data_IF_737997078912
#
_entry.id   IF_737997078912
#
_cell.length_a   1.000
_cell.length_b   1.000
_cell.length_c   1.000
_cell.angle_alpha   90.00
_cell.angle_beta   90.00
_cell.angle_gamma   90.00
#
_symmetry.space_group_name_H-M   'P 1'
#
loop_
_entity.id
_entity.type
_entity.pdbx_description
1 polymer ?
#
# COMPACT_ATOMS: atom_id res chain seq x y z
N UNK A 1 -12.68 16.73 0.81
CA UNK A 1 -11.96 16.65 1.92
C UNK A 1 -10.82 15.82 1.27
N UNK A 2 -9.64 16.84 2.51
CA UNK A 2 -8.28 16.32 1.86
C UNK A 2 -7.72 15.10 2.88
N UNK A 3 -7.04 14.25 2.09
CA UNK A 3 -6.57 13.05 2.81
C UNK A 3 -5.55 13.28 3.81
N UNK A 4 -5.76 13.23 4.75
CA UNK A 4 -4.71 13.91 5.85
C UNK A 4 -3.05 13.36 6.00
N UNK A 5 -2.87 12.59 4.75
CA UNK A 5 -2.00 11.74 4.63
C UNK A 5 -1.26 11.42 3.83
N UNK A 6 -1.64 12.27 2.37
CA UNK A 6 -1.28 12.09 0.88
C UNK A 6 0.26 11.59 0.57
N UNK A 7 0.67 10.89 0.98
CA UNK A 7 2.73 10.58 0.67
C UNK A 7 2.22 9.19 -0.11
N UNK A 8 3.62 8.88 -0.61
CA UNK A 8 3.65 7.91 -1.96
C UNK A 8 5.27 7.48 -1.77
N UNK A 9 5.26 5.58 -1.82
CA UNK A 9 6.75 5.44 -1.93
C UNK A 9 7.54 6.75 -3.24
N UNK A 10 8.53 6.60 -2.69
CA UNK A 10 9.62 7.28 -3.61
C UNK A 10 9.97 6.48 -4.92
N UNK A 11 9.77 7.18 -5.92
CA UNK A 11 9.41 6.53 -7.10
C UNK A 11 11.02 5.36 -7.13
N UNK A 12 12.11 5.65 -6.99
CA UNK A 12 12.97 5.04 -6.94
C UNK A 12 12.89 3.38 -6.30
N UNK A 13 12.11 3.37 -5.47
CA UNK A 13 11.70 2.22 -4.78
C UNK A 13 11.10 1.62 -5.10
N UNK A 14 9.62 2.07 -5.56
CA UNK A 14 8.53 1.76 -6.84
C UNK A 14 9.02 1.09 -7.74
N UNK A 15 10.03 1.53 -8.51
CA UNK A 15 10.47 0.79 -9.67
C UNK A 15 11.10 -0.18 -9.44
N UNK A 16 12.35 -0.13 -8.05
CA UNK A 16 12.48 -1.45 -7.92
C UNK A 16 11.47 -2.35 -7.26
N UNK A 17 10.72 -2.25 -6.90
CA UNK A 17 9.25 -3.33 -6.93
C UNK A 17 8.74 -3.86 -7.98
N UNK A 18 8.75 -2.80 -8.93
CA UNK A 18 7.82 -3.49 -10.12
C UNK A 18 9.10 -4.14 -10.92
N UNK A 19 10.16 -4.16 -10.87
CA UNK A 19 11.43 -5.12 -11.13
C UNK A 19 11.17 -6.50 -10.75
N UNK A 20 11.05 -6.42 -9.45
CA UNK A 20 10.60 -7.60 -8.58
C UNK A 20 9.71 -8.52 -8.65
N UNK A 21 8.77 -7.68 -8.46
CA UNK A 21 7.19 -8.04 -8.57
C UNK A 21 6.34 -7.84 -9.15
N UNK A 22 6.67 -7.02 -10.22
CA UNK A 22 5.74 -6.16 -11.12
C UNK A 22 5.51 -7.47 -12.67
N UNK A 23 5.09 -7.18 -13.26
CA UNK A 23 4.04 -5.95 -13.41
C UNK A 23 2.79 -5.56 -12.55
N UNK A 24 2.25 -4.76 -11.96
CA UNK A 24 1.38 -4.76 -11.40
C UNK A 24 0.36 -4.25 -11.88
N UNK A 25 -0.84 -4.56 -11.49
CA UNK A 25 -2.19 -4.30 -12.30
C UNK A 25 -2.81 -2.87 -12.10
N UNK A 26 -2.61 -3.31 -10.00
CA UNK A 26 -3.47 -2.54 -9.39
C UNK A 26 -2.92 -1.39 -8.30
N UNK A 27 -3.06 -0.26 -8.06
CA UNK A 27 -2.85 0.62 -7.04
C UNK A 27 -4.21 0.14 -6.47
N UNK A 28 -4.04 0.06 -5.07
CA UNK A 28 -5.08 -0.59 -3.98
C UNK A 28 -5.67 0.73 -2.89
N UNK A 29 -4.50 1.34 -2.63
CA UNK A 29 -4.76 2.59 -1.85
C UNK A 29 -4.47 3.89 -2.08
N UNK A 30 -4.88 4.55 -2.87
CA UNK A 30 -4.39 5.53 -3.97
C UNK A 30 -5.70 7.01 -4.07
N UNK A 31 -5.34 7.90 -4.58
CA UNK A 31 -5.70 9.02 -4.66
C UNK A 31 -4.80 9.08 -6.33
N UNK A 32 -5.66 10.43 -7.05
CA UNK A 32 -5.99 10.51 -8.16
C UNK A 32 -4.04 11.73 -7.82
N UNK A 33 -3.76 11.69 -7.12
CA UNK A 33 -2.46 12.66 -6.40
C UNK A 33 -1.33 11.93 -6.16
N UNK A 34 -1.09 10.84 -5.64
CA UNK A 34 -0.16 9.92 -5.12
C UNK A 34 0.11 8.40 -5.54
N UNK A 35 -1.23 7.89 -6.41
CA UNK A 35 -1.08 6.79 -7.12
C UNK A 35 0.22 6.20 -7.91
N UNK A 36 0.74 5.12 -8.14
CA UNK A 36 1.54 4.77 -8.43
C UNK A 36 1.58 3.86 -10.00
N UNK A 37 0.04 3.60 -10.26
CA UNK A 37 -0.40 3.12 -11.36
C UNK A 37 -1.47 3.22 -11.81
N UNK A 38 -1.41 3.29 -13.43
CA UNK A 38 -2.52 3.93 -14.40
C UNK A 38 -4.11 3.33 -13.25
N UNK A 39 -4.15 2.27 -13.73
CA UNK A 39 -5.17 1.63 -13.00
C UNK A 39 -5.05 1.62 -10.73
N UNK A 40 -6.10 2.75 -10.64
CA UNK A 40 -5.98 2.15 -8.82
C UNK A 40 -7.93 2.74 -7.98
N UNK A 41 -7.60 1.95 -7.06
CA UNK A 41 -8.75 2.26 -6.43
C UNK A 41 -8.50 3.18 -4.75
N UNK A 42 -9.54 4.19 -4.93
CA UNK A 42 -9.66 5.50 -4.17
C UNK A 42 -10.30 4.97 -2.74
N UNK A 43 -10.30 5.75 -1.64
CA UNK A 43 -11.09 5.87 -0.65
C UNK A 43 -12.79 6.67 -1.00
N UNK A 44 -12.41 7.52 -1.58
CA UNK A 44 -13.38 8.17 -1.49
C UNK A 44 -13.25 8.70 -3.50
N UNK A 45 -14.73 8.64 -4.33
CA UNK A 45 -14.25 8.93 -5.69
C UNK A 45 -14.08 10.27 -6.23
N UNK A 46 -13.14 9.64 -6.67
CA UNK A 46 -12.24 10.72 -7.42
C UNK A 46 -12.22 10.77 -9.40
N UNK A 47 -11.41 11.82 -9.78
CA UNK A 47 -11.39 11.21 -11.04
C UNK A 47 -10.30 10.43 -11.74
N UNK A 48 -10.54 9.39 -12.22
CA UNK A 48 -9.88 8.28 -12.53
C UNK A 48 -9.36 7.45 -11.72
N UNK A 49 -10.01 7.13 -10.87
CA UNK A 49 -9.96 5.89 -10.13
C UNK A 49 -11.08 4.93 -10.60
N UNK A 50 -10.62 3.55 -10.71
CA UNK A 50 -10.99 2.60 -11.12
C UNK A 50 -12.36 1.74 -10.16
N UNK A 51 -12.18 2.27 -8.82
CA UNK A 51 -13.34 1.75 -7.76
C UNK A 51 -13.37 2.41 -6.52
N UNK A 52 -14.20 2.91 -5.94
CA UNK A 52 -14.49 3.38 -4.59
C UNK A 52 -14.27 2.15 -3.47
N UNK A 53 -13.39 2.34 -2.49
CA UNK A 53 -12.79 1.07 -1.20
C UNK A 53 -12.56 0.32 -1.90
N UNK A 54 -10.80 -0.27 -1.68
CA UNK A 54 -10.58 -1.07 -2.10
C UNK A 54 -10.77 -2.32 -1.54
N UNK A 55 -11.32 -2.48 -0.34
CA UNK A 55 -11.79 -3.87 0.10
C UNK A 55 -13.46 -3.85 -0.01
N UNK A 56 -13.74 -3.34 -1.11
CA UNK A 56 -14.99 -3.64 -1.58
C UNK A 56 -14.51 -4.17 -2.71
N UNK A 57 -13.15 -3.94 -3.42
CA UNK A 57 -13.49 -4.50 -4.55
C UNK A 57 -12.42 -6.38 -5.00
N UNK A 58 -12.80 -6.64 -5.98
CA UNK A 58 -12.19 -8.18 -6.34
C UNK A 58 -10.85 -7.57 -6.44
N UNK A 59 -9.64 -8.92 -5.61
CA UNK A 59 -8.10 -8.65 -5.94
C UNK A 59 -7.62 -9.86 -6.40
N UNK A 60 -9.05 -11.09 -6.15
CA UNK A 60 -8.74 -12.44 -6.99
C UNK A 60 -7.80 -12.43 -8.41
N UNK A 61 -6.90 -13.06 -8.71
CA UNK A 61 -6.54 -12.63 -10.33
C UNK A 61 -5.04 -11.33 -10.87
N UNK A 62 -5.49 -10.64 -9.71
CA UNK A 62 -4.93 -9.63 -10.26
C UNK A 62 -3.32 -9.94 -9.25
N UNK A 63 -2.22 -9.16 -9.79
CA UNK A 63 -1.19 -8.45 -9.08
C UNK A 63 -0.99 -7.17 -8.39
N UNK A 64 -1.61 -7.22 -7.00
CA UNK A 64 -1.86 -5.85 -6.28
C UNK A 64 -0.04 -5.19 -6.83
N UNK A 65 -0.25 -3.62 -5.87
CA UNK A 65 0.53 -3.09 -5.23
C UNK A 65 -0.12 -2.09 -4.31
N UNK A 66 0.52 -2.01 -2.95
CA UNK A 66 -0.56 -0.91 -2.28
C UNK A 66 0.23 -0.86 -1.24
N UNK A 67 0.16 0.49 -0.40
CA UNK A 67 0.27 1.49 0.35
C UNK A 67 -0.46 2.14 1.66
N UNK A 68 -1.27 0.35 1.93
CA UNK A 68 -2.59 0.80 3.18
C UNK A 68 -2.20 1.94 3.95
N UNK A 69 -3.16 2.89 4.26
CA UNK A 69 -3.38 3.09 5.82
C UNK A 69 -2.52 2.61 7.15
N UNK A 70 -2.00 3.28 7.69
CA UNK A 70 -1.23 2.40 8.86
C UNK A 70 -2.08 2.83 10.15
N UNK A 71 -3.18 2.20 9.86
CA UNK A 71 -4.41 2.02 11.02
C UNK A 71 -4.24 0.39 11.30
N UNK A 72 -4.36 -0.44 12.34
CA UNK A 72 -3.91 -1.97 12.83
C UNK A 72 -5.25 -2.47 11.99
N UNK A 73 -6.70 -1.88 12.54
CA UNK A 73 -7.53 -3.12 12.40
C UNK A 73 -8.02 -2.86 10.66
N UNK A 74 -7.49 -2.34 10.15
CA UNK A 74 -7.90 -1.98 8.33
C UNK A 74 -6.41 -2.78 7.88
N UNK A 75 -5.18 -2.57 8.70
CA UNK A 75 -4.50 -3.62 7.96
C UNK A 75 -4.65 -4.88 8.23
N UNK A 76 -5.37 -5.77 9.40
CA UNK A 76 -5.97 -6.68 9.72
C UNK A 76 -7.42 -7.17 8.45
N UNK A 77 -7.88 -6.24 8.46
CA UNK A 77 -9.07 -6.65 7.14
C UNK A 77 -8.30 -6.61 6.00
N UNK A 78 -6.97 -5.87 5.53
CA UNK A 78 -6.79 -5.84 4.24
C UNK A 78 -5.57 -7.45 4.10
N UNK A 79 -5.22 -8.03 4.74
CA UNK A 79 -5.00 -9.25 5.29
C UNK A 79 -5.47 -10.57 5.58
N UNK A 80 -6.91 -10.23 5.70
CA UNK A 80 -7.77 -11.12 5.82
C UNK A 80 -8.77 -11.46 4.34
N UNK A 81 -8.78 -10.54 3.40
CA UNK A 81 -9.13 -10.00 2.62
C UNK A 81 -8.26 -10.66 1.46
N UNK A 82 -6.67 -10.53 1.69
CA UNK A 82 -5.37 -11.14 0.63
C UNK A 82 -5.70 -12.87 1.00
N UNK A 83 -5.94 -13.33 2.03
CA UNK A 83 -6.10 -14.71 2.67
C UNK A 83 -7.22 -15.40 1.68
N UNK A 84 -8.64 -14.47 2.00
CA UNK A 84 -9.86 -15.08 1.44
C UNK A 84 -9.93 -15.28 0.19
N UNK A 85 -9.26 -14.22 -0.92
CA UNK A 85 -9.11 -14.60 -2.20
C UNK A 85 -8.05 -14.82 -2.87
N UNK A 86 -7.18 -15.28 -2.24
CA UNK A 86 -5.57 -15.90 -2.55
C UNK A 86 -5.17 -14.41 -3.82
N UNK A 87 -5.29 -13.47 -3.05
CA UNK A 87 -4.81 -12.34 -3.94
C UNK A 87 -3.56 -12.61 -4.21
N UNK A 88 -2.55 -11.52 -5.34
CA UNK A 88 -1.29 -11.67 -5.22
C UNK A 88 -1.32 -10.64 -4.75
N UNK A 89 -0.09 -9.88 -4.21
CA UNK A 89 0.18 -8.17 -3.65
C UNK A 89 1.44 -8.40 -3.06
N UNK A 90 2.07 -6.83 -3.52
CA UNK A 90 3.10 -6.44 -2.94
C UNK A 90 2.99 -4.91 -1.85
N UNK A 91 2.80 -5.41 -0.51
CA UNK A 91 2.08 -4.06 0.06
C UNK A 91 3.54 -3.48 1.00
N UNK A 92 3.35 -2.02 1.29
CA UNK A 92 4.19 -1.43 1.98
C UNK A 92 3.25 -0.60 3.56
N UNK A 93 4.04 -1.80 4.00
CA UNK A 93 3.23 -1.77 5.56
C UNK A 93 4.31 -1.35 7.02
N UNK A 94 3.89 -0.64 7.99
CA UNK A 94 4.92 -0.76 9.01
C UNK A 94 5.54 -1.75 9.80
N UNK A 95 6.43 -1.89 10.22
CA UNK A 95 6.89 -3.16 10.43
C UNK A 95 6.45 -2.96 11.97
N UNK A 96 5.96 -3.50 12.78
CA UNK A 96 5.17 -3.58 13.91
C UNK A 96 4.43 -4.80 13.98
N UNK A 97 5.48 -5.75 14.94
CA UNK A 97 5.10 -7.42 14.93
C UNK A 97 4.49 -7.39 16.10
N UNK A 98 4.31 -6.74 16.84
CA UNK A 98 3.67 -7.23 18.28
C UNK A 98 2.27 -6.54 17.81
N UNK A 99 1.51 -6.36 16.54
CA UNK A 99 0.28 -6.31 16.00
C UNK A 99 -0.69 -7.63 15.45
N UNK A 100 -1.59 -7.95 15.49
CA UNK A 100 -1.73 -9.07 15.41
C UNK A 100 -2.28 -9.59 13.80
N UNK A 101 -2.43 -8.44 12.84
CA UNK A 101 -2.14 -8.60 11.95
C UNK A 101 -0.64 -8.98 11.20
N UNK A 102 0.20 -8.58 12.01
CA UNK A 102 1.50 -8.40 11.54
C UNK A 102 1.76 -10.37 11.21
N UNK A 103 1.67 -11.22 11.97
CA UNK A 103 2.05 -12.57 11.99
C UNK A 103 1.06 -13.28 11.11
N UNK A 104 0.31 -12.74 10.73
CA UNK A 104 -0.94 -13.21 10.10
C UNK A 104 -0.53 -12.77 8.32
N UNK A 105 0.05 -11.50 8.15
CA UNK A 105 0.53 -11.22 7.23
C UNK A 105 2.29 -12.53 6.93
N UNK A 106 2.57 -12.41 7.82
CA UNK A 106 4.12 -13.14 7.55
C UNK A 106 3.96 -14.82 7.06
N UNK A 107 1.95 -14.90 7.37
CA UNK A 107 1.83 -16.50 7.31
C UNK A 107 1.84 -16.68 5.46
N UNK A 108 1.13 -15.44 4.96
CA UNK A 108 1.09 -15.45 3.48
C UNK A 108 2.58 -14.89 2.77
N UNK A 109 3.15 -14.59 3.33
CA UNK A 109 4.62 -13.57 2.66
C UNK A 109 5.26 -15.40 1.98
N UNK A 110 5.57 -14.42 0.74
CA UNK A 110 6.64 -15.32 0.05
C UNK A 110 8.09 -14.67 0.43
N UNK A 111 8.12 -13.21 0.22
CA UNK A 111 9.30 -12.54 0.79
C UNK A 111 8.71 -10.89 1.34
N UNK A 112 10.33 -11.10 2.37
CA UNK A 112 9.91 -9.30 3.01
C UNK A 112 11.13 -9.05 2.72
N UNK A 113 11.32 -7.45 2.47
CA UNK A 113 12.15 -6.51 2.18
C UNK A 113 11.85 -5.23 3.00
N UNK A 114 12.75 -5.13 4.10
CA UNK A 114 12.48 -4.03 4.85
C UNK A 114 13.59 -2.35 4.29
N UNK A 115 12.53 -2.02 4.12
CA UNK A 115 13.26 -0.43 3.68
C UNK A 115 13.68 0.33 4.43
N UNK A 116 15.06 1.57 3.96
CA UNK A 116 15.58 2.31 4.74
C UNK A 116 14.72 3.21 5.55
N UNK A 117 15.09 4.49 6.11
CA UNK A 117 14.20 5.07 7.11
C UNK A 117 13.23 5.56 6.29
N UNK A 118 12.01 5.58 7.16
CA UNK A 118 10.89 5.69 6.23
C UNK A 118 10.64 7.61 5.39
N UNK A 119 11.67 8.10 6.05
CA UNK A 119 11.77 9.75 5.75
C UNK A 119 12.32 9.57 4.23
N UNK A 120 12.95 8.72 4.03
CA UNK A 120 13.82 8.60 2.39
C UNK A 120 12.89 7.64 1.47
N UNK A 121 11.76 7.07 1.96
CA UNK A 121 10.73 5.98 1.48
C UNK A 121 9.91 6.86 0.82
N UNK A 122 8.81 7.64 1.97
CA UNK A 122 8.00 8.37 1.38
C UNK A 122 8.14 9.73 0.62
N UNK A 123 7.51 9.97 -0.34
CA UNK A 123 7.34 11.40 -0.79
C UNK A 123 5.78 12.07 -0.78
N UNK A 124 5.80 12.95 -0.15
CA UNK A 124 4.59 14.22 -0.02
C UNK A 124 4.28 14.27 -1.90
N UNK A 125 2.74 14.12 -2.08
CA UNK A 125 2.16 13.97 -3.50
C UNK A 125 1.60 15.43 -3.27
N UNK A 126 1.43 16.28 -2.00
CA UNK A 126 1.07 17.52 -1.76
C UNK A 126 2.17 18.49 -1.18
N UNK A 127 2.60 19.84 -1.90
CA UNK A 127 3.63 20.87 -0.74
C UNK A 127 2.83 21.73 -0.43
N UNK A 128 2.60 22.00 0.82
CA UNK A 128 1.79 22.57 1.24
C UNK A 128 1.72 22.93 2.52
N UNK A 129 1.20 23.81 3.39
CA UNK A 129 1.40 24.02 4.96
C UNK A 129 0.83 23.05 6.12
N UNK A 130 -0.49 22.49 5.12
CA UNK A 130 -1.14 20.98 5.58
C UNK A 130 -0.85 19.62 5.56
N UNK A 131 0.79 19.54 5.11
CA UNK A 131 1.91 18.56 4.83
C UNK A 131 1.94 17.54 5.84
N UNK A 132 1.13 16.54 5.80
CA UNK A 132 1.22 15.29 7.01
C UNK A 132 2.81 14.97 7.10
N UNK A 133 2.88 14.68 8.11
CA UNK A 133 4.27 13.74 9.08
C UNK A 133 4.56 12.91 8.05
N UNK A 134 5.49 12.76 7.58
CA UNK A 134 5.85 10.95 7.00
C UNK A 134 6.42 10.20 8.24
N UNK A 135 5.56 9.08 7.97
CA UNK A 135 5.78 8.21 8.90
C UNK A 135 7.04 8.16 10.09
N UNK A 136 6.91 8.26 11.03
CA UNK A 136 8.42 7.83 11.63
C UNK A 136 8.99 6.06 11.84
N UNK A 137 7.73 5.46 11.61
CA UNK A 137 8.51 3.94 11.45
C UNK A 137 9.27 3.41 10.70
N UNK A 138 9.73 2.59 10.96
CA UNK A 138 9.88 1.40 10.18
C UNK A 138 8.99 0.95 9.04
N UNK A 139 9.21 0.79 7.62
CA UNK A 139 8.57 -0.14 6.58
C UNK A 139 9.18 -1.05 6.19
N UNK A 140 8.17 -1.91 5.64
CA UNK A 140 8.75 -3.25 4.77
C UNK A 140 7.75 -3.43 3.62
N UNK A 141 8.25 -3.67 2.57
CA UNK A 141 7.57 -3.94 1.29
C UNK A 141 7.55 -5.54 1.22
N UNK A 142 6.37 -6.52 1.47
CA UNK A 142 5.86 -7.51 1.93
C UNK A 142 5.22 -7.77 0.46
N UNK A 143 5.36 -8.98 0.08
CA UNK A 143 4.96 -9.92 -1.02
C UNK A 143 4.16 -11.19 -0.96
N UNK A 144 3.01 -11.06 -1.09
CA UNK A 144 2.47 -12.35 -0.80
C UNK A 144 2.05 -12.85 -2.35
N UNK A 145 1.69 -14.44 -2.53
CA UNK A 145 1.52 -14.84 -3.65
C UNK A 145 0.09 -15.78 -3.53
#
# INVERSE_FOLDING_TARGET
>A
MEERDDYRVHWSYFRRLEAWFGPHDVDLFASAGNTQLPRFFSRFFCPGSSGVDALAQPWGGLNAYGCPPADPDFLLAVVQKLREERAAATLIVPYWPAQPWWPLLMELASRVVFLPSSTEVFTLAHRGPSCGRLPPWQVAAVRVE
#
